data_IF_066898140768
#
_entry.id   IF_066898140768
#
_cell.length_a   1.000
_cell.length_b   1.000
_cell.length_c   1.000
_cell.angle_alpha   90.00
_cell.angle_beta   90.00
_cell.angle_gamma   90.00
#
_symmetry.space_group_name_H-M   'P 1'
#
loop_
_entity.id
_entity.type
_entity.pdbx_description
1 polymer ?
#
# COMPACT_ATOMS: atom_id res chain seq x y z
N UNK A 1 -0.13 1.00 14.88
CA UNK A 1 -0.69 1.90 15.10
C UNK A 1 -2.45 1.79 14.00
N UNK A 2 -3.52 1.11 14.37
CA UNK A 2 -4.02 1.51 13.50
C UNK A 2 -5.50 2.58 13.04
N UNK A 3 -5.32 2.72 12.02
CA UNK A 3 -6.23 3.71 11.71
C UNK A 3 -7.21 3.73 10.42
N UNK A 4 -8.56 4.37 10.93
CA UNK A 4 -9.44 4.35 10.40
C UNK A 4 -9.37 4.69 8.34
N UNK A 5 -10.03 3.97 7.64
CA UNK A 5 -9.51 4.96 6.07
C UNK A 5 -9.72 6.30 6.15
N UNK A 6 -10.60 7.07 6.81
CA UNK A 6 -11.04 8.19 6.79
C UNK A 6 -10.05 9.23 7.61
N UNK A 7 -9.23 8.51 8.35
CA UNK A 7 -7.90 9.03 8.94
C UNK A 7 -6.54 9.29 8.06
N UNK A 8 -6.73 8.29 6.84
CA UNK A 8 -5.61 8.34 6.13
C UNK A 8 -4.95 9.52 5.17
N UNK A 9 -5.74 10.15 4.95
CA UNK A 9 -5.64 11.06 4.06
C UNK A 9 -4.70 12.53 5.03
N UNK A 10 -5.13 12.57 6.16
CA UNK A 10 -4.52 13.20 7.41
C UNK A 10 -3.24 12.54 7.32
N UNK A 11 -2.70 11.96 7.71
CA UNK A 11 -2.13 11.13 8.17
C UNK A 11 -1.05 11.34 7.31
N UNK A 12 -1.18 10.64 5.93
CA UNK A 12 -0.50 10.75 4.59
C UNK A 12 0.66 12.50 4.24
N UNK A 13 -0.89 13.38 4.59
CA UNK A 13 -0.35 14.56 5.00
C UNK A 13 0.96 14.95 6.07
N UNK A 14 0.95 14.30 6.86
CA UNK A 14 1.92 14.65 7.92
C UNK A 14 3.51 13.60 7.56
N UNK A 15 3.41 13.03 6.49
CA UNK A 15 4.39 12.37 6.00
C UNK A 15 4.35 10.94 5.51
N UNK A 16 4.51 10.46 4.92
CA UNK A 16 4.78 8.96 4.11
C UNK A 16 5.23 7.71 5.36
N UNK A 17 4.90 6.69 5.34
CA UNK A 17 5.87 5.63 6.21
C UNK A 17 6.57 4.79 5.36
N UNK A 18 6.89 3.95 5.73
CA UNK A 18 7.96 3.06 5.33
C UNK A 18 7.54 1.55 4.91
N UNK A 19 6.09 1.41 5.60
CA UNK A 19 4.88 0.00 5.71
C UNK A 19 3.64 0.59 6.00
N UNK A 20 3.10 0.39 5.07
CA UNK A 20 0.73 0.47 5.06
C UNK A 20 1.23 -1.20 5.12
N UNK A 21 0.29 -1.58 6.15
CA UNK A 21 -0.80 -3.03 5.83
C UNK A 21 -2.52 -2.23 5.85
N UNK A 22 -3.16 -2.75 5.04
CA UNK A 22 -4.01 -2.54 4.21
C UNK A 22 -5.25 -3.76 4.66
N UNK A 23 -6.03 -3.51 5.26
CA UNK A 23 -7.25 -4.91 5.56
C UNK A 23 -8.70 -4.18 5.40
N UNK A 24 -9.81 -5.22 5.31
CA UNK A 24 -11.02 -4.44 5.58
C UNK A 24 -11.70 -5.65 4.84
N UNK A 25 -13.05 -5.73 5.09
CA UNK A 25 -14.26 -6.34 4.17
C UNK A 25 -15.04 -6.12 2.76
N UNK A 26 -14.39 -4.35 2.94
CA UNK A 26 -15.16 -3.62 1.87
C UNK A 26 -13.71 -3.30 1.00
N UNK A 27 -13.52 -4.15 -0.18
CA UNK A 27 -13.12 -3.78 -1.11
C UNK A 27 -12.74 -2.61 -2.05
N UNK A 28 -13.88 -1.59 -2.04
CA UNK A 28 -13.47 -0.35 -2.28
C UNK A 28 -12.43 0.60 -1.27
N UNK A 29 -13.19 0.56 -0.44
CA UNK A 29 -12.18 1.41 0.85
C UNK A 29 -10.39 0.89 0.60
N UNK A 30 -10.21 -0.55 0.71
CA UNK A 30 -9.12 -0.92 0.78
C UNK A 30 -8.55 -0.67 -0.66
N UNK A 31 -8.82 -0.21 -1.91
CA UNK A 31 -8.20 0.01 -3.28
C UNK A 31 -7.85 1.45 -3.23
N UNK A 32 -9.12 2.52 -2.45
CA UNK A 32 -9.02 3.59 -2.30
C UNK A 32 -7.87 4.08 -1.66
N UNK A 33 -7.62 2.99 -0.28
CA UNK A 33 -6.52 3.87 0.30
C UNK A 33 -4.78 3.25 0.35
N UNK A 34 -5.33 2.17 -0.99
CA UNK A 34 -3.61 2.17 -1.61
C UNK A 34 -3.83 3.14 -2.69
N UNK A 35 -4.50 3.52 -3.06
CA UNK A 35 -4.54 4.69 -4.61
C UNK A 35 -4.03 5.78 -3.84
N UNK A 36 -4.25 6.20 -2.54
CA UNK A 36 -4.07 7.59 -1.47
C UNK A 36 -2.88 7.56 -1.45
N UNK A 37 -2.08 6.32 -0.95
CA UNK A 37 -0.76 5.91 -0.44
C UNK A 37 0.23 6.08 -1.69
N UNK A 38 -0.58 5.75 -3.12
CA UNK A 38 0.51 5.53 -4.28
C UNK A 38 0.60 7.06 -4.81
N UNK A 39 -0.68 8.09 -4.81
CA UNK A 39 -0.67 8.87 -4.92
C UNK A 39 0.61 9.92 -4.10
N UNK A 40 0.37 10.11 -2.80
CA UNK A 40 1.42 10.29 -1.83
C UNK A 40 2.74 9.97 -2.06
N UNK A 41 3.30 8.65 -2.29
CA UNK A 41 3.93 8.79 -2.76
C UNK A 41 5.24 8.57 -3.94
N UNK A 42 4.12 9.00 -5.13
CA UNK A 42 4.16 9.44 -6.32
C UNK A 42 5.29 11.05 -5.82
N UNK A 43 3.81 11.67 -5.64
CA UNK A 43 4.35 13.06 -4.91
C UNK A 43 5.75 13.51 -3.89
N UNK A 44 5.87 12.32 -3.37
CA UNK A 44 7.77 12.55 -2.60
C UNK A 44 8.88 12.21 -3.89
N UNK A 45 8.34 11.64 -4.99
CA UNK A 45 9.47 11.31 -5.80
C UNK A 45 9.42 9.62 -6.06
N UNK A 46 8.57 8.92 -5.42
CA UNK A 46 9.15 7.45 -5.71
C UNK A 46 8.52 7.61 -6.83
N UNK A 47 9.00 6.98 -8.21
CA UNK A 47 8.71 6.60 -9.59
C UNK A 47 8.95 4.81 -9.97
N UNK A 48 9.39 4.32 -9.28
CA UNK A 48 9.29 2.93 -9.38
C UNK A 48 8.12 1.98 -8.50
N UNK A 49 7.59 0.93 -8.93
CA UNK A 49 6.55 0.10 -8.44
C UNK A 49 6.94 -1.46 -8.94
N UNK A 50 7.07 -2.34 -7.92
CA UNK A 50 7.17 -3.98 -7.85
C UNK A 50 5.70 -4.26 -7.46
N UNK A 51 5.41 -4.77 -8.31
CA UNK A 51 3.69 -5.59 -7.44
C UNK A 51 3.96 -7.13 -7.33
N UNK A 52 3.70 -7.83 -6.45
CA UNK A 52 3.84 -9.08 -6.27
C UNK A 52 2.52 -9.66 -5.66
N UNK A 53 1.31 -10.62 -6.82
CA UNK A 53 0.48 -11.30 -6.10
C UNK A 53 0.52 -12.51 -5.68
N UNK A 54 0.47 -12.33 -4.56
CA UNK A 54 -0.05 -14.09 -3.79
C UNK A 54 -1.16 -14.59 -4.24
N UNK A 55 -1.64 -15.88 -4.76
CA UNK A 55 -2.70 -16.50 -5.54
C UNK A 55 -1.82 -17.90 -5.04
N UNK A 56 -2.83 -19.10 -3.96
CA UNK A 56 -2.34 -19.89 -3.89
C UNK A 56 -1.62 -20.34 -3.08
N UNK A 57 -1.22 -21.69 -3.07
CA UNK A 57 -0.20 -22.34 -2.20
C UNK A 57 1.31 -22.70 -2.59
N UNK A 58 1.43 -21.90 -4.34
CA UNK A 58 2.89 -22.20 -4.80
C UNK A 58 3.45 -21.09 -5.42
N UNK A 59 3.11 -19.75 -4.41
CA UNK A 59 3.86 -18.23 -4.74
C UNK A 59 5.57 -18.29 -5.16
N UNK A 60 6.07 -18.06 -6.09
CA UNK A 60 7.49 -17.89 -6.06
C UNK A 60 8.03 -16.45 -5.01
N UNK A 61 8.50 -17.07 -3.91
CA UNK A 61 8.96 -15.93 -2.90
C UNK A 61 10.72 -15.66 -3.72
N UNK A 62 10.98 -16.26 -4.76
CA UNK A 62 12.41 -15.85 -4.93
C UNK A 62 12.42 -14.54 -5.55
N UNK A 63 11.26 -14.58 -6.36
CA UNK A 63 10.97 -12.87 -7.18
C UNK A 63 10.93 -11.56 -6.26
N UNK A 64 10.53 -11.91 -4.95
CA UNK A 64 10.50 -10.83 -3.60
C UNK A 64 11.73 -10.34 -3.55
N UNK A 65 12.79 -11.77 -3.04
CA UNK A 65 13.67 -11.22 -2.60
C UNK A 65 14.81 -10.69 -3.28
N UNK A 66 14.75 -10.82 -5.20
CA UNK A 66 15.54 -10.10 -6.27
C UNK A 66 14.84 -8.94 -6.34
N UNK A 67 13.69 -8.13 -5.90
CA UNK A 67 13.93 -7.18 -6.42
C UNK A 67 14.11 -5.90 -5.54
#
# INVERSE_FOLDING_TARGET
MQLAAAQLAAHLQKGLRSLYALHGDEPLLVQEACDAIRAAARTQGYTERTVHTVAGAHFDWSEVLAA
#
